data_IF_132948913851
#
_entry.id   IF_132948913851
#
_cell.length_a   1.000
_cell.length_b   1.000
_cell.length_c   1.000
_cell.angle_alpha   90.00
_cell.angle_beta   90.00
_cell.angle_gamma   90.00
#
_symmetry.space_group_name_H-M   'P 1'
#
loop_
_entity.id
_entity.type
_entity.pdbx_description
1 polymer ?
#
# COMPACT_ATOMS: atom_id res chain seq x y z
N UNK A 1 -15.65 2.94 -18.99
CA UNK A 1 -14.30 2.75 -18.20
C UNK A 1 -13.86 1.22 -18.24
N UNK A 2 -12.53 1.05 -19.15
CA UNK A 2 -11.69 -0.23 -18.86
C UNK A 2 -11.28 -0.67 -17.92
N UNK A 3 -11.64 -1.71 -17.24
CA UNK A 3 -10.67 -2.30 -16.63
C UNK A 3 -9.16 -2.73 -16.41
N UNK A 4 -8.66 -1.71 -15.86
CA UNK A 4 -7.16 -2.46 -15.95
C UNK A 4 -6.60 -3.77 -15.25
N UNK A 5 -7.27 -4.83 -16.56
CA UNK A 5 -7.43 -6.25 -15.82
C UNK A 5 -5.47 -6.92 -16.32
N UNK A 6 -4.91 -6.17 -16.82
CA UNK A 6 -3.31 -6.92 -17.04
C UNK A 6 -2.47 -7.12 -15.83
N UNK A 7 -2.16 -5.95 -14.86
CA UNK A 7 -1.62 -5.99 -13.43
C UNK A 7 -1.68 -6.65 -12.70
N UNK A 8 -3.00 -7.15 -12.76
CA UNK A 8 -3.56 -8.60 -11.49
C UNK A 8 -2.99 -9.48 -12.05
N UNK A 9 -3.06 -9.99 -13.33
CA UNK A 9 -2.09 -11.31 -13.42
C UNK A 9 -0.60 -11.04 -13.59
N UNK A 10 -0.06 -10.42 -13.38
CA UNK A 10 1.06 -10.09 -13.09
C UNK A 10 1.62 -10.49 -11.86
N UNK A 11 0.88 -9.43 -10.60
CA UNK A 11 1.10 -9.99 -9.37
C UNK A 11 0.68 -10.99 -8.92
N UNK A 12 -0.63 -11.92 -9.38
CA UNK A 12 -0.68 -13.27 -9.09
C UNK A 12 0.60 -14.35 -9.74
N UNK A 13 1.03 -14.30 -10.35
CA UNK A 13 2.19 -15.06 -11.60
C UNK A 13 3.27 -15.16 -10.52
N UNK A 14 3.50 -13.56 -9.67
CA UNK A 14 4.96 -13.17 -9.07
C UNK A 14 4.61 -13.74 -7.68
N UNK A 15 3.66 -13.85 -7.03
CA UNK A 15 2.91 -14.31 -5.85
C UNK A 15 2.73 -15.96 -6.03
N UNK A 16 2.85 -16.24 -7.00
CA UNK A 16 2.95 -17.98 -7.32
C UNK A 16 3.59 -18.37 -7.22
N UNK A 17 4.96 -17.81 -8.05
CA UNK A 17 6.33 -18.01 -8.15
C UNK A 17 7.30 -18.15 -6.81
N UNK A 18 6.82 -16.99 -6.17
CA UNK A 18 7.17 -16.71 -4.59
C UNK A 18 6.88 -18.05 -3.77
N UNK A 19 5.46 -18.41 -4.14
CA UNK A 19 5.15 -19.53 -3.36
C UNK A 19 5.69 -21.20 -3.90
N UNK A 20 6.04 -21.35 -5.24
CA UNK A 20 6.70 -22.26 -5.17
C UNK A 20 8.33 -22.39 -5.06
N UNK A 21 9.23 -21.23 -5.09
CA UNK A 21 10.39 -20.81 -4.82
C UNK A 21 10.70 -21.20 -3.34
N UNK A 22 10.01 -20.50 -2.39
CA UNK A 22 9.93 -20.57 -1.16
C UNK A 22 9.56 -21.99 -0.31
N UNK A 23 9.21 -22.73 -0.88
CA UNK A 23 8.55 -24.21 -0.45
C UNK A 23 9.96 -25.37 -1.12
N UNK A 24 11.34 -25.54 -0.62
CA UNK A 24 12.14 -26.39 -0.98
C UNK A 24 11.60 -27.63 -1.56
N UNK A 25 10.21 -28.43 -1.33
CA UNK A 25 9.73 -29.70 -2.00
C UNK A 25 8.93 -29.03 -2.94
N UNK A 26 8.05 -28.28 -3.30
CA UNK A 26 7.56 -27.40 -4.55
C UNK A 26 8.65 -27.20 -5.35
N UNK A 27 9.30 -26.23 -5.56
CA UNK A 27 10.59 -26.31 -6.02
C UNK A 27 11.17 -27.15 -6.95
N UNK A 28 11.77 -28.62 -6.03
CA UNK A 28 11.81 -30.02 -6.34
C UNK A 28 10.89 -30.18 -7.36
N UNK A 29 9.12 -30.34 -7.09
CA UNK A 29 8.60 -30.54 -8.04
C UNK A 29 8.16 -29.82 -9.42
N UNK A 30 8.95 -28.80 -9.21
CA UNK A 30 8.30 -27.63 -10.54
C UNK A 30 9.45 -27.73 -11.47
N UNK A 31 11.06 -28.16 -11.01
CA UNK A 31 11.87 -28.30 -11.40
C UNK A 31 12.42 -30.13 -11.90
N UNK A 32 11.59 -30.32 -11.88
CA UNK A 32 11.18 -31.97 -12.59
C UNK A 32 10.40 -31.86 -13.40
N UNK A 33 8.99 -31.21 -13.30
CA UNK A 33 8.37 -31.22 -14.29
C UNK A 33 8.68 -30.13 -15.44
N UNK A 34 9.85 -29.48 -15.26
CA UNK A 34 10.01 -28.02 -16.12
C UNK A 34 11.31 -28.74 -16.85
N UNK A 35 11.95 -30.05 -16.76
CA UNK A 35 12.86 -30.44 -17.24
C UNK A 35 12.25 -31.26 -18.67
N UNK A 36 12.91 -31.03 -19.52
CA UNK A 36 12.21 -31.58 -20.33
C UNK A 36 13.01 -33.00 -20.54
N UNK A 37 11.89 -33.68 -20.89
CA UNK A 37 11.67 -35.34 -20.75
C UNK A 37 12.93 -36.23 -21.52
N UNK A 38 13.47 -36.86 -21.45
CA UNK A 38 14.66 -36.75 -21.78
C UNK A 38 14.95 -38.12 -23.09
N UNK A 39 13.46 -38.32 -22.95
CA UNK A 39 13.53 -39.68 -24.26
C UNK A 39 13.45 -39.15 -25.98
N UNK A 40 13.60 -37.65 -26.55
CA UNK A 40 13.63 -37.55 -27.41
C UNK A 40 14.60 -36.55 -28.07
N UNK A 41 15.70 -37.24 -27.50
CA UNK A 41 17.22 -36.64 -28.07
C UNK A 41 16.90 -36.97 -30.29
N UNK A 42 16.67 -36.15 -30.39
CA UNK A 42 16.71 -35.89 -31.92
C UNK A 42 16.12 -35.07 -33.04
N UNK A 43 16.91 -33.75 -32.82
CA UNK A 43 16.96 -32.71 -33.52
C UNK A 43 16.01 -31.71 -32.89
N UNK A 44 16.25 -30.56 -31.57
CA UNK A 44 15.31 -29.34 -31.53
C UNK A 44 16.63 -28.60 -31.50
N UNK A 45 16.84 -27.99 -32.68
CA UNK A 45 17.31 -26.64 -33.33
C UNK A 45 17.52 -25.81 -31.94
N UNK A 46 18.88 -25.19 -31.63
CA UNK A 46 19.15 -24.06 -31.13
C UNK A 46 18.22 -22.80 -31.68
N UNK A 47 17.40 -21.99 -30.79
CA UNK A 47 16.91 -20.60 -30.95
C UNK A 47 17.59 -19.70 -31.86
N UNK A 48 19.00 -19.52 -31.35
CA UNK A 48 19.65 -18.26 -31.98
C UNK A 48 20.04 -18.89 -33.31
N UNK A 49 20.39 -20.14 -34.01
CA UNK A 49 20.86 -20.58 -34.86
C UNK A 49 20.13 -19.54 -36.48
N UNK A 50 19.24 -18.64 -36.20
CA UNK A 50 18.73 -18.61 -37.38
C UNK A 50 18.86 -17.21 -38.11
N UNK A 51 19.95 -16.73 -38.18
CA UNK A 51 20.99 -15.87 -39.08
C UNK A 51 22.26 -16.40 -40.07
N UNK A 52 22.00 -17.39 -40.95
CA UNK A 52 23.02 -17.10 -41.83
C UNK A 52 22.03 -17.71 -43.22
N UNK A 53 21.87 -17.56 -44.06
CA UNK A 53 22.12 -17.92 -45.44
C UNK A 53 20.92 -18.92 -45.92
N UNK A 54 20.18 -19.38 -47.39
CA UNK A 54 20.09 -18.92 -48.33
C UNK A 54 20.35 -20.44 -48.66
N UNK A 55 18.84 -21.40 -49.33
CA UNK A 55 19.30 -22.33 -49.85
C UNK A 55 17.88 -22.62 -50.41
N UNK A 56 17.66 -23.34 -51.27
CA UNK A 56 16.45 -22.89 -52.71
C UNK A 56 15.79 -24.33 -52.40
N UNK A 57 14.43 -23.89 -52.29
CA UNK A 57 12.87 -24.87 -52.58
C UNK A 57 12.94 -25.75 -53.54
N UNK A 58 12.86 -27.13 -52.87
CA UNK A 58 11.90 -27.82 -54.23
C UNK A 58 10.44 -28.24 -54.25
N UNK A 59 10.12 -28.78 -55.26
CA UNK A 59 8.85 -27.84 -56.14
C UNK A 59 7.32 -28.74 -55.35
N UNK A 60 6.25 -27.58 -55.76
CA UNK A 60 4.97 -28.10 -56.11
C UNK A 60 4.50 -29.79 -56.32
N UNK A 61 3.78 -30.18 -55.57
CA UNK A 61 3.00 -31.66 -56.33
C UNK A 61 2.83 -32.87 -55.13
N UNK A 62 2.08 -33.70 -54.44
CA UNK A 62 0.82 -33.55 -55.20
C UNK A 62 -0.59 -33.82 -54.52
N UNK A 63 -1.67 -33.58 -54.72
CA UNK A 63 -2.83 -34.15 -53.93
C UNK A 63 -3.04 -35.64 -53.70
N UNK A 64 -2.94 -36.40 -52.70
CA UNK A 64 -3.32 -37.88 -53.09
C UNK A 64 -3.84 -38.26 -51.63
N UNK A 65 -4.95 -38.96 -51.66
CA UNK A 65 -5.79 -39.84 -50.49
C UNK A 65 -4.81 -40.88 -49.90
N UNK A 66 -4.94 -40.88 -48.87
CA UNK A 66 -5.02 -42.79 -47.92
C UNK A 66 -4.78 -42.49 -46.45
N UNK A 67 -6.12 -42.53 -45.63
CA UNK A 67 -6.82 -44.04 -45.33
C UNK A 67 -5.63 -44.74 -44.47
N UNK A 68 -5.98 -45.10 -42.91
CA UNK A 68 -5.75 -45.84 -42.14
C UNK A 68 -4.69 -45.74 -42.24
N UNK A 69 -4.11 -45.26 -40.52
CA UNK A 69 -3.26 -46.03 -39.63
C UNK A 69 -3.52 -46.23 -38.64
N UNK A 70 -4.52 -47.07 -38.36
CA UNK A 70 -4.48 -48.00 -37.04
C UNK A 70 -3.06 -48.46 -36.95
N UNK A 71 -2.46 -48.23 -35.99
CA UNK A 71 -1.03 -48.05 -35.32
C UNK A 71 -0.88 -49.36 -34.14
N UNK A 72 -1.04 -50.32 -34.56
CA UNK A 72 -0.76 -51.90 -33.80
C UNK A 72 0.66 -51.83 -34.02
N UNK A 73 1.64 -51.33 -33.01
CA UNK A 73 3.15 -51.50 -32.83
C UNK A 73 3.63 -52.81 -33.03
N UNK A 74 4.11 -53.75 -33.78
CA UNK A 74 4.76 -54.75 -33.71
C UNK A 74 5.88 -54.85 -32.64
N UNK A 75 5.67 -55.02 -31.36
CA UNK A 75 7.54 -55.23 -30.31
C UNK A 75 7.75 -56.93 -31.30
N UNK A 76 8.26 -57.01 -32.32
CA UNK A 76 9.14 -57.89 -32.62
C UNK A 76 10.29 -57.91 -31.87
N UNK A 77 9.88 -58.66 -30.48
CA UNK A 77 11.15 -59.02 -29.80
C UNK A 77 11.68 -60.90 -30.62
N UNK A 78 13.10 -61.48 -30.62
CA UNK A 78 13.84 -62.01 -31.41
C UNK A 78 13.44 -63.42 -30.19
N UNK A 79 12.42 -63.58 -29.98
CA UNK A 79 12.21 -64.86 -29.39
C UNK A 79 11.00 -65.62 -30.28
N UNK A 80 11.65 -67.19 -30.96
CA UNK A 80 10.85 -67.58 -31.75
C UNK A 80 9.65 -68.28 -31.28
N UNK A 81 8.28 -68.10 -32.10
CA UNK A 81 6.87 -68.67 -31.86
C UNK A 81 6.85 -70.02 -31.38
N UNK A 82 7.05 -70.21 -29.78
CA UNK A 82 6.82 -71.43 -29.09
C UNK A 82 5.37 -71.39 -28.68
N UNK A 83 4.65 -72.50 -29.84
CA UNK A 83 3.34 -72.80 -29.72
C UNK A 83 2.32 -71.90 -28.23
N UNK A 84 1.59 -70.82 -29.26
CA UNK A 84 0.00 -71.25 -29.57
C UNK A 84 -0.55 -71.97 -29.57
N UNK A 85 -0.40 -73.29 -29.49
CA UNK A 85 -0.80 -74.66 -29.71
C UNK A 85 -0.86 -75.48 -28.80
N UNK A 86 -0.70 -74.82 -27.37
CA UNK A 86 -1.82 -75.52 -26.15
C UNK A 86 -2.82 -74.68 -26.51
N UNK A 87 -3.86 -75.44 -26.84
CA UNK A 87 -5.54 -74.90 -26.18
C UNK A 87 -5.37 -76.03 -24.84
N UNK A 88 -5.68 -74.58 -24.19
CA UNK A 88 -5.70 -75.16 -22.60
C UNK A 88 -6.96 -75.00 -22.85
N UNK A 89 -7.14 -76.60 -23.19
CA UNK A 89 -8.29 -77.77 -22.58
C UNK A 89 -8.27 -77.25 -20.92
N UNK A 90 -9.35 -76.57 -20.73
CA UNK A 90 -10.24 -77.22 -19.99
C UNK A 90 -9.97 -78.55 -18.96
N UNK A 91 -9.51 -77.81 -17.76
CA UNK A 91 -9.11 -78.65 -16.89
C UNK A 91 -10.32 -78.15 -16.06
N UNK A 92 -11.92 -78.68 -16.48
CA UNK A 92 -12.79 -78.29 -15.08
C UNK A 92 -12.96 -78.51 -13.78
N UNK A 93 -11.46 -79.05 -13.30
CA UNK A 93 -11.38 -79.24 -11.90
C UNK A 93 -10.22 -77.77 -11.45
N UNK A 94 -10.71 -77.00 -10.70
CA UNK A 94 -10.44 -76.09 -10.01
C UNK A 94 -10.71 -74.90 -10.37
N UNK A 95 -11.75 -74.02 -11.74
CA UNK A 95 -12.03 -73.24 -12.32
C UNK A 95 -12.46 -72.16 -11.07
N UNK A 96 -13.35 -73.02 -10.72
CA UNK A 96 -14.66 -72.23 -9.35
C UNK A 96 -13.48 -71.96 -7.78
N UNK A 97 -12.59 -72.84 -7.67
CA UNK A 97 -11.70 -72.35 -6.51
C UNK A 97 -10.90 -71.15 -6.68
N UNK A 98 -10.04 -71.78 -8.48
CA UNK A 98 -9.62 -70.42 -8.64
C UNK A 98 -9.95 -68.70 -8.76
N UNK A 99 -11.50 -68.74 -9.05
CA UNK A 99 -11.92 -68.26 -9.45
C UNK A 99 -12.85 -67.31 -7.69
N UNK A 100 -13.07 -68.29 -6.94
CA UNK A 100 -13.14 -67.63 -5.44
C UNK A 100 -11.94 -67.11 -4.67
N UNK A 101 -10.83 -68.24 -4.90
CA UNK A 101 -9.32 -67.31 -4.05
C UNK A 101 -9.37 -65.99 -5.11
N UNK A 102 -9.39 -65.48 -6.07
CA UNK A 102 -9.56 -64.17 -7.20
C UNK A 102 -10.34 -63.27 -6.57
N UNK A 103 -11.43 -63.74 -5.86
CA UNK A 103 -12.76 -63.15 -5.44
C UNK A 103 -12.26 -62.41 -4.11
N UNK A 104 -11.63 -63.74 -3.44
CA UNK A 104 -11.34 -63.20 -1.98
C UNK A 104 -10.39 -62.14 -2.07
N UNK A 105 -8.95 -62.56 -2.30
CA UNK A 105 -8.03 -61.33 -2.84
C UNK A 105 -8.21 -60.27 -3.76
N UNK A 106 -9.36 -59.87 -4.49
CA UNK A 106 -10.06 -58.69 -4.27
C UNK A 106 -10.62 -57.99 -3.41
N UNK A 107 -11.39 -58.89 -2.63
CA UNK A 107 -12.12 -58.25 -1.62
C UNK A 107 -11.11 -57.85 -0.43
N UNK A 108 -9.98 -58.54 -0.36
CA UNK A 108 -9.25 -58.07 0.56
C UNK A 108 -8.32 -56.55 0.41
N UNK A 109 -7.96 -56.84 -0.89
CA UNK A 109 -7.34 -55.36 -1.26
C UNK A 109 -7.74 -54.67 -1.39
N UNK A 110 -9.50 -54.55 -1.94
CA UNK A 110 -10.34 -53.32 -2.14
C UNK A 110 -10.89 -52.80 -0.67
N UNK A 111 -10.53 -53.68 0.53
CA UNK A 111 -10.99 -53.57 1.92
C UNK A 111 -9.80 -52.87 2.55
N UNK A 112 -8.26 -53.51 1.84
CA UNK A 112 -7.41 -52.49 2.39
C UNK A 112 -7.21 -51.19 1.63
N UNK A 113 -7.75 -50.99 0.67
CA UNK A 113 -7.65 -49.84 -0.17
C UNK A 113 -7.97 -48.55 0.25
N UNK A 114 -9.79 -49.09 0.91
CA UNK A 114 -10.89 -48.41 1.36
C UNK A 114 -9.92 -47.62 2.90
N UNK A 115 -9.14 -48.87 3.93
CA UNK A 115 -8.94 -48.35 4.97
C UNK A 115 -7.45 -47.70 4.84
N UNK A 116 -6.49 -47.65 4.04
CA UNK A 116 -5.59 -46.56 3.39
C UNK A 116 -6.37 -45.58 3.08
N UNK A 117 -7.66 -45.21 2.66
CA UNK A 117 -8.60 -44.19 1.78
C UNK A 117 -8.88 -43.55 2.88
N UNK A 118 -9.52 -44.09 4.35
CA UNK A 118 -9.95 -43.55 5.48
C UNK A 118 -8.98 -43.15 6.23
N UNK A 119 -7.55 -43.79 6.41
CA UNK A 119 -6.53 -42.80 7.04
C UNK A 119 -6.02 -42.47 6.53
N UNK A 120 -6.20 -42.11 5.31
CA UNK A 120 -5.46 -40.39 4.70
C UNK A 120 -6.17 -39.82 4.86
N UNK A 121 -7.85 -39.84 5.00
CA UNK A 121 -8.94 -38.79 5.06
C UNK A 121 -8.53 -37.92 6.12
N UNK A 122 -8.37 -39.35 7.22
CA UNK A 122 -8.48 -38.45 8.65
C UNK A 122 -6.96 -37.92 8.99
N UNK A 123 -5.93 -38.13 8.37
CA UNK A 123 -4.76 -37.47 8.41
C UNK A 123 -4.40 -36.21 7.56
N UNK A 124 -5.77 -36.01 6.56
CA UNK A 124 -6.03 -34.80 5.83
C UNK A 124 -6.74 -33.80 6.86
N UNK A 125 -7.65 -34.02 7.29
CA UNK A 125 -8.67 -33.85 8.35
C UNK A 125 -7.71 -33.28 9.43
N UNK A 126 -7.13 -33.66 10.08
CA UNK A 126 -5.99 -33.48 10.87
C UNK A 126 -5.54 -31.94 11.01
N UNK A 127 -4.52 -32.32 9.61
CA UNK A 127 -3.98 -31.35 9.17
C UNK A 127 -4.57 -30.19 8.98
N UNK A 128 -5.84 -30.11 8.56
CA UNK A 128 -6.48 -29.24 7.69
C UNK A 128 -7.15 -28.56 9.60
N UNK A 129 -7.68 -29.06 10.49
CA UNK A 129 -7.87 -28.22 11.55
C UNK A 129 -6.64 -28.12 12.32
N UNK A 130 -5.53 -28.44 12.50
CA UNK A 130 -4.04 -27.67 12.99
C UNK A 130 -4.12 -26.23 11.90
N UNK A 131 -3.97 -26.44 10.78
CA UNK A 131 -3.55 -25.55 9.94
C UNK A 131 -4.78 -24.37 10.56
N UNK A 132 -6.14 -24.32 10.35
CA UNK A 132 -7.32 -23.49 11.09
C UNK A 132 -7.18 -23.28 12.28
N UNK A 133 -6.23 -24.10 13.28
CA UNK A 133 -6.35 -23.42 14.59
C UNK A 133 -4.56 -22.28 14.21
N UNK A 134 -3.74 -22.86 14.10
CA UNK A 134 -2.66 -21.54 13.57
C UNK A 134 -3.14 -20.80 12.90
N UNK A 135 -3.78 -20.19 11.27
CA UNK A 135 -4.25 -19.59 11.32
C UNK A 135 -5.55 -18.65 12.51
N UNK A 136 -6.03 -19.10 13.06
CA UNK A 136 -6.96 -18.51 14.14
C UNK A 136 -5.96 -18.09 15.48
N UNK A 137 -5.12 -18.50 15.62
CA UNK A 137 -4.35 -18.19 16.78
C UNK A 137 -3.27 -16.75 16.41
N UNK A 138 -2.87 -17.29 14.71
CA UNK A 138 -2.06 -15.79 14.34
C UNK A 138 -2.81 -14.51 14.41
N UNK A 139 -4.19 -14.70 13.56
CA UNK A 139 -5.25 -13.69 13.14
C UNK A 139 -5.48 -13.27 14.74
N UNK A 140 -5.35 -14.05 15.67
CA UNK A 140 -5.70 -13.52 16.86
C UNK A 140 -4.54 -12.67 17.84
N UNK A 141 -3.23 -12.20 17.71
CA UNK A 141 -2.32 -12.05 18.05
C UNK A 141 -1.72 -10.87 17.26
N UNK A 142 -2.48 -10.82 15.45
CA UNK A 142 -2.22 -9.66 14.90
C UNK A 142 -3.17 -9.06 15.15
N UNK A 143 -4.50 -9.33 15.50
CA UNK A 143 -5.25 -7.99 15.91
C UNK A 143 -5.21 -7.94 17.72
N UNK A 144 -4.42 -8.31 18.30
CA UNK A 144 -3.80 -8.00 20.03
C UNK A 144 -2.54 -6.94 19.83
N UNK A 145 -1.78 -7.25 18.86
CA UNK A 145 -1.11 -6.07 18.33
C UNK A 145 -1.53 -5.06 17.89
N UNK A 146 -2.24 -5.44 16.71
CA UNK A 146 -3.27 -3.84 16.20
C UNK A 146 -3.32 -3.18 17.13
N UNK A 147 -4.20 -4.24 17.86
CA UNK A 147 -4.85 -2.99 19.08
C UNK A 147 -3.98 -2.09 19.89
N UNK A 148 -2.93 -2.81 20.07
CA UNK A 148 -1.60 -2.42 21.33
C UNK A 148 -1.35 -1.37 20.60
N UNK A 149 -0.78 -1.51 19.14
CA UNK A 149 -0.06 -0.44 18.55
C UNK A 149 -1.16 1.05 18.55
N UNK A 150 -2.42 0.60 18.18
CA UNK A 150 -3.45 1.54 17.97
C UNK A 150 -3.40 2.55 19.44
N UNK A 151 -4.03 1.83 20.84
CA UNK A 151 -3.61 2.14 21.98
C UNK A 151 -2.15 3.16 22.11
N UNK A 152 -1.54 2.73 21.46
CA UNK A 152 -0.36 3.54 21.83
C UNK A 152 0.04 4.86 20.32
N UNK A 153 -0.49 4.89 19.90
CA UNK A 153 -0.77 6.20 18.80
C UNK A 153 -1.56 7.14 19.38
N UNK A 154 -2.88 6.44 19.82
CA UNK A 154 -4.17 7.45 20.26
C UNK A 154 -3.34 7.70 21.83
N UNK A 155 -2.66 7.38 22.60
CA UNK A 155 -2.00 7.86 23.83
C UNK A 155 -0.82 9.23 23.04
N UNK A 156 -0.25 9.08 22.10
CA UNK A 156 1.05 9.68 21.71
C UNK A 156 0.15 11.05 21.20
N UNK A 157 -1.30 10.61 20.68
CA UNK A 157 -2.11 11.82 20.32
C UNK A 157 -2.72 12.61 21.02
N UNK A 158 -3.44 11.92 22.27
CA UNK A 158 -3.43 13.27 23.12
C UNK A 158 -2.44 13.61 23.87
N UNK A 159 -1.35 13.08 24.12
CA UNK A 159 0.04 13.88 24.64
C UNK A 159 -0.12 14.82 24.26
N UNK A 160 0.35 14.84 22.52
CA UNK A 160 0.96 15.70 21.81
C UNK A 160 -0.38 17.25 21.90
N UNK A 161 -1.40 16.55 22.05
CA UNK A 161 -2.86 17.47 22.08
C UNK A 161 -2.92 18.34 23.33
N UNK A 162 -2.80 18.01 24.50
CA UNK A 162 -1.99 18.10 25.50
C UNK A 162 -1.28 19.11 25.26
N UNK A 163 -0.49 19.43 24.75
CA UNK A 163 0.78 19.91 24.65
C UNK A 163 0.50 21.22 23.83
N UNK A 164 -0.39 21.20 22.56
CA UNK A 164 -0.76 22.15 21.73
C UNK A 164 -1.47 23.15 22.65
N UNK A 165 -2.67 22.60 23.44
CA UNK A 165 -3.44 23.47 24.19
C UNK A 165 -2.56 23.80 25.69
N UNK A 166 -2.03 23.50 26.08
CA UNK A 166 -0.46 24.16 27.30
C UNK A 166 -0.28 24.76 26.36
N UNK A 167 0.35 25.34 25.48
CA UNK A 167 1.56 26.16 24.44
C UNK A 167 -0.05 26.59 24.24
N UNK A 168 -1.55 26.90 23.89
CA UNK A 168 -2.59 27.70 23.07
C UNK A 168 -2.81 28.52 24.54
N UNK A 169 -2.92 28.09 25.99
CA UNK A 169 -3.36 29.21 26.58
C UNK A 169 -2.19 29.81 27.17
N UNK A 170 -0.81 29.27 27.36
CA UNK A 170 0.36 30.38 27.17
C UNK A 170 0.45 31.53 26.42
N UNK A 171 0.06 31.33 24.96
CA UNK A 171 -0.22 32.39 23.97
C UNK A 171 -1.38 33.21 24.21
N UNK A 172 -2.19 32.80 24.47
CA UNK A 172 -3.45 33.88 24.63
C UNK A 172 -3.30 34.52 25.84
N UNK A 173 -3.09 34.07 27.28
CA UNK A 173 -2.62 34.42 27.95
C UNK A 173 -1.50 35.51 27.81
N UNK A 174 -0.41 35.37 27.00
CA UNK A 174 0.37 36.21 26.80
C UNK A 174 0.14 37.95 26.01
N UNK A 175 -1.08 36.89 24.91
CA UNK A 175 -2.31 38.48 24.15
C UNK A 175 -3.09 39.20 25.27
N UNK A 176 -3.30 38.60 26.35
CA UNK A 176 -4.31 39.12 27.44
C UNK A 176 -3.47 39.94 28.26
N UNK A 177 -2.08 39.72 28.47
CA UNK A 177 -1.11 40.91 29.46
C UNK A 177 -0.60 41.66 28.52
N UNK A 178 -0.59 41.67 26.69
CA UNK A 178 0.00 42.66 26.44
C UNK A 178 -0.35 43.63 25.19
N UNK A 179 -1.70 43.30 25.03
CA UNK A 179 -2.97 43.66 24.19
C UNK A 179 -4.21 43.57 25.06
N UNK A 180 -4.42 43.31 25.97
CA UNK A 180 -5.53 43.57 26.29
C UNK A 180 -6.74 42.29 26.05
N UNK A 181 -7.79 43.00 26.82
CA UNK A 181 -9.02 41.56 26.03
C UNK A 181 -9.43 41.60 25.29
N UNK A 182 -9.30 42.03 24.10
CA UNK A 182 -9.70 41.69 22.94
C UNK A 182 -8.26 42.74 21.66
N UNK A 183 -7.57 41.58 21.88
CA UNK A 183 -6.41 41.83 20.79
C UNK A 183 -7.22 41.27 19.12
N UNK A 184 -6.83 42.28 18.27
CA UNK A 184 -6.88 42.28 17.14
C UNK A 184 -5.99 41.44 16.37
N UNK A 185 -6.49 40.60 14.87
CA UNK A 185 -5.42 39.61 14.24
C UNK A 185 -4.45 40.35 13.79
N UNK A 186 -4.08 41.93 13.93
CA UNK A 186 -2.80 42.28 13.29
C UNK A 186 -2.03 42.38 14.54
N UNK A 187 -2.54 42.30 15.78
CA UNK A 187 -1.54 42.77 16.92
C UNK A 187 -1.25 41.37 17.42
N UNK A 188 -2.30 40.54 17.45
CA UNK A 188 -1.80 38.80 17.86
C UNK A 188 -0.43 38.59 16.64
N UNK A 189 -0.86 38.53 15.56
CA UNK A 189 0.28 38.38 14.52
C UNK A 189 2.18 39.31 14.92
N UNK A 190 1.82 40.17 15.26
CA UNK A 190 2.82 41.14 15.53
C UNK A 190 3.57 40.39 17.23
N UNK A 191 2.66 39.86 18.30
CA UNK A 191 2.97 39.47 19.29
C UNK A 191 3.29 37.91 19.51
N UNK A 192 2.72 37.40 18.53
CA UNK A 192 3.35 35.80 18.30
C UNK A 192 4.25 35.16 18.00
N UNK A 193 4.57 34.51 19.77
CA UNK A 193 5.74 33.72 19.68
C UNK A 193 5.40 32.08 18.80
N UNK A 194 5.47 32.24 17.08
CA UNK A 194 5.42 31.10 16.11
C UNK A 194 6.21 29.62 17.44
N UNK A 195 5.31 29.20 17.40
CA UNK A 195 5.90 27.79 18.32
C UNK A 195 6.51 26.59 17.54
N UNK A 196 7.11 25.48 18.46
CA UNK A 196 7.85 24.39 17.42
C UNK A 196 6.39 23.74 17.16
N UNK A 197 4.74 23.97 17.50
CA UNK A 197 3.98 23.32 16.62
C UNK A 197 3.44 24.12 15.32
N UNK A 198 4.05 24.40 14.85
CA UNK A 198 3.65 24.97 13.69
C UNK A 198 3.58 24.10 12.33
N UNK A 199 2.55 23.70 11.97
CA UNK A 199 2.13 22.49 10.33
C UNK A 199 2.98 22.50 9.77
N UNK A 200 4.28 21.78 9.46
CA UNK A 200 4.94 21.93 8.11
C UNK A 200 3.94 21.37 6.68
N UNK A 201 3.58 21.95 5.95
CA UNK A 201 3.05 22.19 5.09
C UNK A 201 3.49 22.09 3.44
N UNK A 202 3.81 21.02 2.74
CA UNK A 202 4.64 21.20 1.52
C UNK A 202 3.40 21.69 0.32
N UNK A 203 3.89 23.72 0.10
CA UNK A 203 2.80 23.75 -1.03
C UNK A 203 3.32 23.09 -2.61
N UNK A 204 2.73 23.68 -3.81
CA UNK A 204 3.21 23.20 -5.03
C UNK A 204 4.08 24.37 -5.55
N UNK A 205 3.64 25.29 -4.82
CA UNK A 205 4.45 26.91 -5.56
C UNK A 205 5.14 27.68 -3.90
N UNK A 206 6.54 28.81 -4.75
CA UNK A 206 7.35 29.44 -3.66
C UNK A 206 5.96 30.24 -3.13
N UNK A 207 5.82 29.82 -1.97
CA UNK A 207 4.89 30.82 -1.45
C UNK A 207 5.79 32.14 -0.22
N UNK A 208 4.95 33.35 -0.16
CA UNK A 208 5.50 34.19 0.51
C UNK A 208 5.33 34.33 2.51
N UNK A 209 6.23 34.31 2.88
CA UNK A 209 6.50 34.29 4.27
C UNK A 209 5.64 35.65 4.58
N UNK A 210 4.73 35.01 5.32
CA UNK A 210 3.98 36.51 6.16
C UNK A 210 4.82 37.46 6.95
N UNK A 211 6.42 36.54 7.93
CA UNK A 211 6.74 37.47 8.94
C UNK A 211 8.37 38.38 8.38
N UNK A 212 8.30 37.65 7.36
CA UNK A 212 9.88 38.65 6.71
C UNK A 212 9.25 38.75 5.10
N UNK A 213 7.93 38.61 4.75
CA UNK A 213 7.65 38.83 2.85
C UNK A 213 8.39 38.55 2.01
N UNK A 214 9.04 37.70 2.38
CA UNK A 214 10.61 37.15 0.88
C UNK A 214 9.20 36.30 0.69
N UNK A 215 9.83 35.95 -0.76
CA UNK A 215 9.32 34.26 -1.49
C UNK A 215 10.37 33.06 -1.28
N UNK A 216 10.17 32.21 -0.55
CA UNK A 216 11.06 30.94 0.20
C UNK A 216 10.81 29.79 0.24
N UNK A 217 11.30 28.32 -0.43
CA UNK A 217 11.09 27.41 -0.09
C UNK A 217 9.59 26.86 -0.90
N UNK A 218 9.21 25.61 -0.65
CA UNK A 218 8.33 25.22 -1.56
C UNK A 218 7.77 24.47 0.03
N UNK A 219 8.29 25.12 1.21
CA UNK A 219 7.73 24.44 2.75
C UNK A 219 7.06 25.41 3.36
N UNK A 220 5.88 25.75 3.30
CA UNK A 220 5.50 26.47 4.56
C UNK A 220 5.37 25.64 6.06
N UNK A 221 5.30 26.65 7.14
CA UNK A 221 4.89 26.52 8.36
C UNK A 221 3.88 26.88 9.14
N UNK A 222 2.49 26.85 8.71
CA UNK A 222 1.40 27.26 9.47
C UNK A 222 1.38 27.24 10.97
N UNK A 223 1.01 28.56 11.68
CA UNK A 223 0.93 28.92 12.78
C UNK A 223 -0.35 28.89 13.21
N UNK A 224 -0.88 27.72 14.25
CA UNK A 224 -2.12 27.17 14.30
C UNK A 224 -2.83 28.41 15.27
N UNK A 225 -1.68 29.73 15.85
CA UNK A 225 -2.13 30.85 16.56
C UNK A 225 -2.50 31.76 15.57
N UNK A 226 -1.44 32.65 14.82
CA UNK A 226 -2.01 33.30 14.26
C UNK A 226 -1.59 33.55 12.83
N UNK A 227 -2.52 32.21 12.21
CA UNK A 227 -2.96 32.13 10.72
C UNK A 227 -1.78 32.00 9.82
N UNK A 228 -0.57 32.51 10.86
CA UNK A 228 0.57 33.22 9.45
C UNK A 228 1.52 31.86 8.95
N UNK A 229 1.54 31.78 7.63
CA UNK A 229 2.67 31.02 6.99
C UNK A 229 4.00 31.41 6.71
N UNK A 230 4.56 30.70 7.50
CA UNK A 230 6.00 30.87 7.95
C UNK A 230 7.19 29.81 6.52
N UNK A 231 8.28 30.78 6.55
CA UNK A 231 9.55 29.89 6.00
C UNK A 231 10.61 29.55 7.03
N UNK A 232 11.31 28.59 6.76
CA UNK A 232 12.01 27.98 7.85
C UNK A 232 13.27 28.54 8.67
N UNK A 233 13.80 29.65 7.73
CA UNK A 233 14.64 30.75 8.54
C UNK A 233 13.56 31.64 9.33
N UNK A 234 12.38 31.73 9.39
CA UNK A 234 11.88 32.44 10.26
C UNK A 234 11.32 31.89 11.38
N UNK A 235 10.96 30.19 11.17
CA UNK A 235 10.45 29.28 12.30
C UNK A 235 11.57 29.03 13.49
N UNK A 236 12.99 29.18 12.69
CA UNK A 236 14.19 28.97 13.57
C UNK A 236 14.94 29.72 14.46
N UNK A 237 14.50 31.19 13.26
CA UNK A 237 14.87 32.44 14.09
C UNK A 237 13.85 32.48 15.78
N UNK A 238 12.73 32.60 15.24
CA UNK A 238 11.58 32.05 16.46
C UNK A 238 11.96 31.25 17.61
N UNK A 239 12.67 30.28 17.65
CA UNK A 239 12.81 29.01 18.09
C UNK A 239 13.75 29.66 18.68
N UNK A 240 14.65 29.86 18.27
CA UNK A 240 16.38 30.85 19.20
C UNK A 240 15.22 31.71 19.78
N UNK A 241 14.75 32.57 19.81
CA UNK A 241 14.21 33.40 20.50
C UNK A 241 13.50 33.00 21.91
N UNK A 242 12.42 32.34 21.64
CA UNK A 242 12.24 31.64 22.25
C UNK A 242 13.00 30.90 23.59
N UNK A 243 14.19 29.89 22.80
CA UNK A 243 15.10 29.52 23.82
C UNK A 243 16.06 31.04 24.57
N UNK A 244 16.25 31.79 24.38
CA UNK A 244 16.45 33.00 24.91
C UNK A 244 15.54 33.24 25.94
N UNK A 245 14.34 34.11 25.37
CA UNK A 245 13.21 34.32 26.68
C UNK A 245 13.22 33.30 27.72
N UNK A 246 13.04 32.14 27.69
CA UNK A 246 13.26 31.26 28.42
C UNK A 246 14.31 31.21 29.37
N UNK A 247 15.39 31.93 29.15
CA UNK A 247 16.32 31.73 29.93
C UNK A 247 16.74 33.51 30.48
N UNK A 248 16.26 33.81 30.43
CA UNK A 248 15.58 35.58 31.14
C UNK A 248 14.70 35.47 32.05
N UNK A 249 14.85 35.10 33.26
CA UNK A 249 14.10 35.74 34.42
C UNK A 249 13.24 36.89 34.14
N UNK A 250 11.74 36.73 34.01
CA UNK A 250 10.98 37.45 34.05
C UNK A 250 11.33 38.58 35.00
N UNK A 251 11.95 39.96 33.86
CA UNK A 251 11.81 41.44 35.02
C UNK A 251 10.94 41.30 35.70
N UNK A 252 11.70 41.01 36.70
CA UNK A 252 10.73 41.71 38.43
C UNK A 252 10.72 43.09 37.95
N UNK A 253 8.85 43.10 37.31
CA UNK A 253 8.13 44.18 37.83
C UNK A 253 8.57 45.65 38.75
N UNK A 254 9.27 46.07 38.72
CA UNK A 254 9.39 46.98 39.80
C UNK A 254 8.01 47.78 39.60
N UNK A 255 8.00 47.67 41.11
CA UNK A 255 6.62 48.55 41.75
C UNK A 255 6.25 49.64 41.01
N UNK A 256 5.39 49.86 40.03
CA UNK A 256 4.50 51.33 39.56
C UNK A 256 4.60 52.36 40.50
N UNK A 257 5.52 53.15 40.53
CA UNK A 257 5.71 54.17 41.35
C UNK A 257 4.51 54.84 40.86
N UNK A 258 4.06 55.96 42.58
CA UNK A 258 2.72 55.84 42.98
C UNK A 258 2.34 57.33 42.00
N UNK A 259 1.26 57.76 41.21
CA UNK A 259 0.62 58.48 40.65
C UNK A 259 0.91 59.73 41.20
N UNK A 260 1.51 61.04 40.45
CA UNK A 260 1.65 62.13 40.93
C UNK A 260 0.53 62.94 40.26
N UNK A 261 -0.37 63.62 40.71
CA UNK A 261 -1.08 64.88 40.59
C UNK A 261 -1.13 65.22 39.41
N UNK A 262 -2.15 65.11 38.40
CA UNK A 262 -2.97 65.69 36.92
C UNK A 262 -2.72 66.97 37.15
N UNK A 263 -1.99 67.59 36.39
CA UNK A 263 -2.49 69.11 35.64
C UNK A 263 -2.89 69.26 34.96
N UNK A 264 -4.18 69.78 35.01
CA UNK A 264 -5.01 69.91 33.93
C UNK A 264 -4.47 71.08 32.94
N UNK A 265 -4.99 70.29 31.44
CA UNK A 265 -4.41 71.43 30.52
C UNK A 265 -6.05 71.76 29.78
N UNK A 266 -6.32 72.97 29.71
CA UNK A 266 -7.48 72.97 28.62
C UNK A 266 -7.50 72.73 27.42
N UNK A 267 -8.82 72.19 26.82
CA UNK A 267 -9.69 72.10 25.98
C UNK A 267 -9.68 73.30 24.63
N UNK A 268 -9.55 73.07 23.89
CA UNK A 268 -9.84 73.68 22.58
C UNK A 268 -10.42 73.21 21.03
N UNK A 269 -10.93 73.91 20.34
CA UNK A 269 -12.31 72.66 19.81
C UNK A 269 -11.61 72.31 18.22
N UNK A 270 -12.69 71.41 18.17
CA UNK A 270 -12.79 70.70 16.45
C UNK A 270 -12.76 71.87 15.68
N UNK A 271 -11.69 71.16 14.49
CA UNK A 271 -12.39 71.46 12.90
C UNK A 271 -12.89 70.51 11.77
N UNK A 272 -14.11 70.26 11.63
CA UNK A 272 -14.67 68.98 10.62
C UNK A 272 -13.89 69.66 9.57
N UNK A 273 -13.84 68.71 8.64
CA UNK A 273 -13.54 68.43 7.59
C UNK A 273 -14.03 67.34 6.74
N UNK A 274 -15.46 67.13 6.25
CA UNK A 274 -16.04 66.25 5.41
C UNK A 274 -15.18 66.74 3.83
N UNK A 275 -14.56 65.12 3.45
CA UNK A 275 -14.93 65.30 1.99
C UNK A 275 -15.37 63.83 1.45
N UNK A 276 -16.32 63.78 0.73
CA UNK A 276 -17.07 62.37 -0.05
C UNK A 276 -16.27 62.30 -1.22
N UNK A 277 -15.91 61.09 -1.53
CA UNK A 277 -16.09 60.48 -2.74
C UNK A 277 -16.35 59.13 -3.21
N UNK A 278 -17.43 58.53 -4.19
CA UNK A 278 -18.16 57.05 -4.03
C UNK A 278 -17.12 56.66 -4.79
N UNK A 279 -16.78 55.77 -5.04
CA UNK A 279 -16.44 54.62 -6.20
C UNK A 279 -17.00 53.15 -5.85
N UNK A 280 -17.70 52.91 -7.32
CA UNK A 280 -18.42 52.13 -7.66
C UNK A 280 -17.24 51.22 -8.37
N UNK A 281 -17.46 49.91 -7.53
CA UNK A 281 -16.70 48.85 -8.36
C UNK A 281 -18.22 47.84 -8.13
N UNK A 282 -18.90 47.14 -9.24
CA UNK A 282 -19.06 45.80 -9.57
C UNK A 282 -18.10 44.87 -9.03
N UNK A 283 -18.70 44.09 -7.87
CA UNK A 283 -18.18 42.52 -8.29
C UNK A 283 -19.92 42.06 -7.89
N UNK A 284 -19.72 41.43 -9.56
CA UNK A 284 -20.75 39.84 -9.05
C UNK A 284 -20.40 38.72 -8.60
N UNK A 285 -21.06 38.39 -7.39
CA UNK A 285 -20.70 37.14 -6.87
C UNK A 285 -21.84 36.27 -7.29
N UNK A 286 -21.27 35.72 -8.52
CA UNK A 286 -21.69 34.17 -8.86
C UNK A 286 -21.16 33.42 -7.54
N UNK A 287 -22.17 33.04 -6.51
CA UNK A 287 -22.74 32.08 -5.70
C UNK A 287 -22.67 30.61 -6.25
N UNK A 288 -20.97 30.16 -6.75
CA UNK A 288 -21.19 29.13 -7.22
C UNK A 288 -20.85 27.75 -5.94
N UNK A 289 -22.38 27.24 -5.75
CA UNK A 289 -22.36 26.52 -4.25
C UNK A 289 -21.76 24.92 -5.11
N UNK A 290 -20.26 24.74 -4.97
CA UNK A 290 -19.80 23.62 -5.53
C UNK A 290 -20.07 22.99 -4.11
N UNK A 291 -21.21 21.82 -4.41
CA UNK A 291 -21.39 20.90 -3.46
C UNK A 291 -19.96 20.00 -3.11
N UNK A 292 -19.97 19.93 -1.62
CA UNK A 292 -18.41 19.22 -1.33
C UNK A 292 -18.47 17.18 -1.34
N UNK A 293 -19.46 17.44 -2.35
CA UNK A 293 -19.82 16.02 -3.26
C UNK A 293 -18.14 15.63 -3.80
N UNK A 294 -17.79 16.14 -4.44
CA UNK A 294 -16.41 16.90 -5.55
C UNK A 294 -15.24 16.72 -5.42
N UNK A 295 -14.43 16.85 -3.69
CA UNK A 295 -13.99 16.64 -3.36
C UNK A 295 -13.04 15.70 -2.83
N UNK A 296 -14.20 14.06 -2.91
CA UNK A 296 -13.70 13.01 -2.56
C UNK A 296 -12.99 12.71 -4.13
N UNK A 297 -13.61 12.39 -5.33
CA UNK A 297 -13.21 12.41 -6.64
C UNK A 297 -11.99 12.66 -7.38
N UNK A 298 -11.59 13.84 -6.61
CA UNK A 298 -10.40 14.28 -6.95
C UNK A 298 -9.04 13.86 -6.73
N UNK A 299 -8.96 13.40 -5.38
CA UNK A 299 -7.97 12.56 -4.05
C UNK A 299 -7.04 11.60 -5.02
N UNK A 300 -8.31 11.01 -5.73
CA UNK A 300 -7.93 9.51 -6.74
C UNK A 300 -7.27 9.27 -8.03
N UNK A 301 -7.32 10.52 -8.69
CA UNK A 301 -6.89 10.61 -10.16
C UNK A 301 -5.53 11.19 -9.90
N UNK A 302 -4.97 11.80 -8.54
CA UNK A 302 -3.49 12.30 -8.65
C UNK A 302 -2.73 10.90 -7.97
N UNK A 303 -2.87 9.93 -7.46
CA UNK A 303 -2.16 8.64 -7.25
C UNK A 303 -1.89 8.48 -8.31
N UNK A 304 -2.71 7.90 -9.50
CA UNK A 304 -2.49 7.06 -10.73
C UNK A 304 -1.41 8.62 -11.94
N UNK A 305 -1.40 9.79 -11.47
CA UNK A 305 -0.40 10.28 -12.31
C UNK A 305 0.80 10.50 -12.23
N UNK A 306 1.57 9.97 -10.71
CA UNK A 306 2.87 9.62 -10.27
C UNK A 306 3.41 8.48 -10.67
N UNK A 307 2.35 7.39 -10.74
CA UNK A 307 2.95 6.23 -10.91
C UNK A 307 3.51 6.29 -12.78
N UNK A 308 3.02 7.35 -13.34
CA UNK A 308 4.00 6.79 -14.79
C UNK A 308 4.60 8.21 -15.41
N UNK A 309 5.30 8.42 -14.37
CA UNK A 309 6.90 9.21 -14.64
C UNK A 309 8.42 8.50 -13.98
N UNK A 310 7.83 7.55 -13.63
CA UNK A 310 9.26 6.88 -12.96
C UNK A 310 9.22 5.35 -14.01
N UNK A 311 8.45 5.26 -15.40
CA UNK A 311 8.96 4.42 -17.02
C UNK A 311 9.10 5.36 -18.00
N UNK A 312 9.91 6.10 -17.80
CA UNK A 312 10.67 6.49 -18.91
C UNK A 312 11.98 6.97 -18.91
#
# INVERSE_FOLDING_TARGET
MSIPTFDYYAELQIQLAYEVLSDPTKRLHYDMQSRPSPTNSSTRQDPFAARSRHSPSPPPSWPGDNAYREGTYPFRGPFPDYASQYGFHRYGFGHDFFREFMDRCDRDFTAERRKAEQELMETVRRMQEEHSQRMMAEAKRRREKEAAKKAEDDAKEKERKGLQDEERARQEARWEKLLGAHPTEAEKLAVCLHSDFCDKKHQKQRFRCGACQSKRGIISFDCPYCVSSLCQLCVTKFSAVRAKAAKMPDPEVEPEPEPEPEVVPESKPATAKANAQPDKANLVISLGIVSDLDLAHRRDRRARGIMLSIWQ
#
